data_IF_535407269488
#
_entry.id   IF_535407269488
#
_cell.length_a   1.000
_cell.length_b   1.000
_cell.length_c   1.000
_cell.angle_alpha   90.00
_cell.angle_beta   90.00
_cell.angle_gamma   90.00
#
_symmetry.space_group_name_H-M   'P 1'
#
loop_
_entity.id
_entity.type
_entity.pdbx_description
1 polymer ?
#
# COMPACT_ATOMS: atom_id res chain seq x y z
N UNK A 1 12.92 -19.20 -4.28
CA UNK A 1 12.67 -18.14 -4.59
C UNK A 1 13.26 -16.99 -3.52
N UNK A 2 12.23 -17.56 -1.88
CA UNK A 2 13.19 -16.46 -1.15
C UNK A 2 14.47 -16.57 -0.82
N UNK A 3 15.44 -18.11 -0.75
CA UNK A 3 16.87 -17.59 -1.17
C UNK A 3 17.14 -16.62 -2.01
N UNK A 4 16.76 -16.73 -3.66
CA UNK A 4 17.17 -15.52 -4.47
C UNK A 4 16.80 -14.54 -4.47
N UNK A 5 15.63 -14.06 -3.87
CA UNK A 5 14.43 -12.74 -4.29
C UNK A 5 14.59 -12.01 -2.51
N UNK A 6 14.53 -12.62 -1.65
CA UNK A 6 14.34 -12.63 -0.77
C UNK A 6 12.69 -12.57 -0.26
N UNK A 7 11.95 -12.76 -1.44
CA UNK A 7 10.49 -12.53 -1.08
C UNK A 7 10.10 -14.41 -0.95
N UNK A 8 8.92 -14.01 0.01
CA UNK A 8 8.32 -15.66 0.05
C UNK A 8 7.57 -16.20 -0.82
N UNK A 9 7.20 -17.36 -1.37
CA UNK A 9 6.41 -17.75 -2.37
C UNK A 9 4.66 -17.82 -1.94
N UNK A 10 4.16 -16.91 -2.45
CA UNK A 10 2.19 -17.35 -1.95
C UNK A 10 2.17 -19.09 -0.97
N UNK A 11 3.31 -20.13 -1.44
CA UNK A 11 2.76 -21.43 -0.76
C UNK A 11 3.57 -21.22 0.95
N UNK A 12 4.84 -20.92 0.82
CA UNK A 12 5.24 -20.87 2.01
C UNK A 12 4.35 -19.86 3.00
N UNK A 13 3.83 -18.10 2.52
CA UNK A 13 2.78 -17.42 3.14
C UNK A 13 1.73 -18.38 3.44
N UNK A 14 0.82 -19.28 2.91
CA UNK A 14 -0.06 -20.47 3.19
C UNK A 14 0.38 -21.33 4.30
N UNK A 15 1.40 -21.79 4.71
CA UNK A 15 1.93 -22.51 5.63
C UNK A 15 1.47 -21.64 6.99
N UNK A 16 2.08 -20.57 6.93
CA UNK A 16 2.08 -19.54 7.97
C UNK A 16 0.94 -18.88 8.48
N UNK A 17 -0.25 -18.70 7.49
CA UNK A 17 -1.16 -18.04 7.19
C UNK A 17 -2.05 -18.61 8.74
N UNK A 18 -2.54 -18.10 9.52
CA UNK A 18 -3.81 -18.72 10.38
C UNK A 18 -5.08 -19.20 9.65
N UNK A 19 -5.77 -20.73 10.55
CA UNK A 19 -7.08 -20.66 9.82
C UNK A 19 -8.06 -19.48 10.39
N UNK A 20 -9.31 -19.88 9.10
CA UNK A 20 -9.71 -18.61 9.07
C UNK A 20 -10.83 -18.59 9.86
N UNK A 21 -11.11 -19.76 11.28
CA UNK A 21 -11.85 -19.76 12.50
C UNK A 21 -11.21 -19.11 13.04
N UNK A 22 -9.52 -19.17 12.99
CA UNK A 22 -9.04 -18.22 14.44
C UNK A 22 -8.97 -16.50 13.67
N UNK A 23 -9.12 -16.43 12.72
CA UNK A 23 -8.80 -14.68 11.86
C UNK A 23 -10.21 -14.26 12.23
N UNK A 24 -11.56 -14.86 12.29
CA UNK A 24 -12.56 -14.45 12.64
C UNK A 24 -12.60 -14.48 14.32
N UNK A 25 -12.19 -14.96 15.05
CA UNK A 25 -12.74 -14.93 16.59
C UNK A 25 -11.54 -13.39 16.97
N UNK A 26 -10.94 -12.76 16.54
CA UNK A 26 -10.29 -11.42 16.91
C UNK A 26 -8.64 -11.73 16.40
N UNK A 27 -8.19 -10.52 16.49
CA UNK A 27 -6.77 -10.28 16.71
C UNK A 27 -5.78 -11.87 16.96
N UNK A 28 -5.30 -11.88 16.02
CA UNK A 28 -3.68 -12.80 16.71
C UNK A 28 -2.23 -12.37 15.86
N UNK A 29 -1.45 -13.09 16.30
CA UNK A 29 -0.19 -12.85 15.96
C UNK A 29 0.12 -14.04 14.43
N UNK A 30 0.80 -13.14 13.71
CA UNK A 30 1.47 -14.24 12.80
C UNK A 30 2.75 -14.03 12.27
N UNK A 31 3.82 -15.20 12.43
CA UNK A 31 5.04 -15.21 12.56
C UNK A 31 5.68 -15.76 10.84
N UNK A 32 6.56 -15.06 10.34
CA UNK A 32 6.79 -15.23 8.79
C UNK A 32 8.36 -15.44 8.93
N UNK A 33 8.63 -16.83 9.98
CA UNK A 33 10.17 -16.88 10.13
C UNK A 33 10.25 -17.91 8.98
N UNK A 34 11.00 -17.89 7.47
CA UNK A 34 11.01 -18.78 6.71
C UNK A 34 12.25 -19.81 6.51
N UNK A 35 13.16 -19.07 7.73
CA UNK A 35 14.98 -20.30 7.44
C UNK A 35 14.80 -20.51 9.34
N UNK A 36 15.75 -21.56 9.00
CA UNK A 36 16.13 -22.27 10.30
C UNK A 36 17.17 -21.33 10.83
N UNK A 37 16.61 -20.85 11.49
CA UNK A 37 18.00 -19.67 12.63
C UNK A 37 18.16 -19.62 13.46
N UNK A 38 19.29 -19.78 14.54
CA UNK A 38 19.49 -20.06 16.04
C UNK A 38 18.85 -18.75 16.75
N UNK A 39 17.28 -18.57 16.94
CA UNK A 39 16.72 -17.52 17.53
C UNK A 39 15.32 -17.99 18.03
N UNK A 40 15.18 -17.45 19.37
CA UNK A 40 14.13 -17.65 20.50
C UNK A 40 13.58 -16.29 21.10
N UNK A 41 13.90 -14.70 20.53
CA UNK A 41 13.55 -13.86 21.37
C UNK A 41 12.03 -13.65 21.41
N UNK A 42 10.97 -14.65 20.34
CA UNK A 42 9.51 -14.37 19.96
C UNK A 42 9.06 -15.37 21.76
N UNK A 43 9.79 -16.41 21.69
CA UNK A 43 9.24 -17.16 22.64
C UNK A 43 8.72 -16.59 24.12
N UNK A 44 10.83 -16.32 24.15
CA UNK A 44 11.02 -16.09 25.41
C UNK A 44 10.45 -14.13 25.71
N UNK A 45 9.82 -13.28 24.85
CA UNK A 45 9.03 -12.64 25.07
C UNK A 45 7.46 -12.68 25.44
N UNK A 46 6.99 -13.98 25.00
CA UNK A 46 6.03 -14.22 25.08
C UNK A 46 5.47 -15.11 26.76
N UNK A 47 4.55 -13.80 27.29
CA UNK A 47 4.38 -14.50 29.15
C UNK A 47 2.49 -15.26 29.01
N UNK A 48 2.26 -16.04 27.49
CA UNK A 48 1.39 -16.46 27.25
C UNK A 48 1.39 -17.51 27.42
N UNK A 49 2.81 -18.01 27.06
CA UNK A 49 3.15 -19.35 26.14
C UNK A 49 2.21 -19.72 24.97
N UNK A 50 2.11 -18.87 24.32
CA UNK A 50 1.43 -18.95 22.90
C UNK A 50 2.19 -19.23 21.41
N UNK A 51 3.50 -19.29 22.01
CA UNK A 51 4.58 -19.75 21.02
C UNK A 51 4.88 -20.94 21.79
N UNK A 52 5.12 -22.22 20.97
CA UNK A 52 5.97 -23.90 21.39
C UNK A 52 7.04 -23.40 22.23
N UNK A 53 7.76 -24.37 22.92
CA UNK A 53 9.29 -24.05 23.52
C UNK A 53 9.52 -24.62 21.87
N UNK A 54 11.17 -24.74 22.28
CA UNK A 54 11.67 -25.04 21.13
C UNK A 54 12.65 -26.05 21.60
N UNK A 55 12.47 -27.59 20.60
CA UNK A 55 13.43 -28.49 20.62
C UNK A 55 15.00 -28.39 20.21
N UNK A 56 15.07 -27.59 19.23
CA UNK A 56 16.19 -27.09 18.80
C UNK A 56 15.78 -25.51 18.47
N UNK A 57 16.51 -24.33 19.01
CA UNK A 57 16.86 -22.89 18.79
C UNK A 57 16.91 -22.77 17.35
N UNK A 58 17.61 -23.24 16.08
CA UNK A 58 17.05 -23.18 15.34
C UNK A 58 15.54 -23.55 14.70
N UNK A 59 14.89 -24.23 15.30
CA UNK A 59 13.88 -24.89 14.57
C UNK A 59 12.86 -23.40 14.56
N UNK A 60 11.77 -23.59 13.91
CA UNK A 60 10.40 -22.16 13.27
C UNK A 60 10.00 -22.23 14.43
N UNK A 61 9.30 -21.46 14.98
CA UNK A 61 8.19 -20.51 15.82
C UNK A 61 6.50 -20.98 15.36
N UNK A 62 6.65 -22.03 16.01
CA UNK A 62 4.85 -22.40 16.10
C UNK A 62 3.92 -21.32 16.94
N UNK A 63 2.67 -21.12 16.81
CA UNK A 63 1.74 -20.42 17.55
C UNK A 63 0.43 -21.34 17.91
N UNK A 64 0.54 -21.15 18.54
CA UNK A 64 -0.75 -21.95 19.59
C UNK A 64 -1.64 -21.21 20.00
N UNK A 65 -2.67 -20.63 18.44
CA UNK A 65 -3.50 -19.31 18.56
C UNK A 65 -4.48 -19.84 19.23
N UNK A 66 -5.16 -20.20 20.22
CA UNK A 66 -5.90 -20.27 21.52
C UNK A 66 -5.47 -19.38 22.46
N UNK A 67 -3.99 -19.40 22.44
CA UNK A 67 -3.25 -18.50 23.89
C UNK A 67 -2.74 -17.12 23.02
N UNK A 68 -2.55 -17.27 22.25
CA UNK A 68 -2.19 -15.77 21.54
C UNK A 68 -3.25 -14.69 22.04
N UNK A 69 -2.93 -13.98 22.83
CA UNK A 69 -3.70 -12.68 22.69
C UNK A 69 -3.24 -11.41 22.03
N UNK A 70 -2.47 -11.66 21.62
CA UNK A 70 -1.75 -10.32 20.47
C UNK A 70 -1.61 -9.16 20.98
N UNK A 71 -0.84 -9.04 22.32
CA UNK A 71 -0.37 -8.17 22.61
C UNK A 71 0.59 -7.28 22.33
N UNK A 72 1.40 -7.58 21.06
CA UNK A 72 2.53 -7.40 20.30
C UNK A 72 3.78 -7.24 20.97
N UNK A 73 3.90 -8.14 21.99
CA UNK A 73 5.87 -8.15 22.67
C UNK A 73 6.45 -8.75 21.87
N UNK A 74 5.77 -9.86 21.24
CA UNK A 74 6.84 -10.88 20.48
C UNK A 74 7.25 -9.56 18.99
N UNK A 75 6.53 -9.08 18.65
CA UNK A 75 6.88 -7.76 17.71
C UNK A 75 7.63 -7.24 17.72
N UNK A 76 7.22 -6.29 18.79
CA UNK A 76 8.78 -5.43 19.37
C UNK A 76 9.83 -5.84 19.89
N UNK A 77 10.34 -7.50 20.30
CA UNK A 77 10.84 -7.92 21.00
C UNK A 77 11.99 -8.76 19.19
N UNK A 78 11.41 -8.58 18.41
CA UNK A 78 11.39 -9.72 16.90
C UNK A 78 12.88 -9.37 16.28
N UNK A 79 14.10 -9.71 16.60
CA UNK A 79 15.44 -9.23 15.44
C UNK A 79 15.28 -8.67 14.03
N UNK A 80 13.98 -10.04 13.10
CA UNK A 80 14.11 -10.16 12.22
C UNK A 80 12.33 -9.27 11.56
N UNK A 81 12.11 -8.64 12.51
CA UNK A 81 10.71 -7.56 12.04
C UNK A 81 10.04 -8.58 11.30
N UNK A 82 10.11 -10.08 11.62
CA UNK A 82 9.14 -11.09 10.65
C UNK A 82 7.96 -11.37 11.41
N UNK A 83 7.39 -10.44 12.55
CA UNK A 83 5.90 -11.25 13.42
C UNK A 83 5.22 -9.50 13.35
N UNK A 84 3.54 -10.02 13.05
CA UNK A 84 2.91 -9.23 12.97
C UNK A 84 1.87 -9.48 13.57
N UNK A 85 0.83 -8.83 13.69
CA UNK A 85 -0.70 -9.04 14.45
C UNK A 85 -1.74 -8.67 13.47
N UNK A 86 -2.69 -9.71 12.92
CA UNK A 86 -3.75 -9.36 11.95
C UNK A 86 -5.23 -9.22 12.67
N UNK A 87 -6.09 -8.91 12.42
CA UNK A 87 -7.42 -8.38 12.74
C UNK A 87 -8.49 -8.20 11.77
N UNK A 88 -9.07 -9.25 11.99
CA UNK A 88 -10.54 -8.98 10.44
C UNK A 88 -11.47 -8.88 11.48
N UNK A 89 -11.28 -8.67 12.85
CA UNK A 89 -12.65 -8.61 13.40
C UNK A 89 -13.16 -6.81 13.55
N UNK A 90 -12.19 -5.87 13.00
CA UNK A 90 -12.01 -4.59 13.13
C UNK A 90 -13.18 -3.83 12.46
N UNK A 91 -13.35 -4.22 11.12
CA UNK A 91 -14.41 -3.82 10.65
C UNK A 91 -15.16 -4.81 9.49
N UNK A 92 -16.14 -4.31 8.69
CA UNK A 92 -16.81 -5.47 7.99
C UNK A 92 -16.06 -5.21 6.72
N UNK A 93 -16.06 -4.19 6.29
CA UNK A 93 -14.68 -3.97 5.16
C UNK A 93 -13.62 -3.80 4.96
N UNK A 94 -12.78 -3.14 6.15
CA UNK A 94 -11.15 -3.03 6.71
C UNK A 94 -10.66 -3.94 8.17
N UNK A 95 -9.22 -4.43 7.76
CA UNK A 95 -8.76 -5.09 8.82
C UNK A 95 -7.48 -4.38 9.08
N UNK A 96 -7.10 -4.74 10.90
CA UNK A 96 -6.19 -3.95 11.44
C UNK A 96 -4.50 -5.21 10.90
N UNK A 97 -3.95 -4.42 10.81
CA UNK A 97 -1.80 -4.85 10.25
C UNK A 97 -1.50 -4.30 11.12
N UNK A 98 -0.89 -4.76 12.37
CA UNK A 98 0.66 -4.16 13.32
C UNK A 98 1.72 -4.83 12.46
N UNK A 99 2.61 -3.62 12.68
CA UNK A 99 3.72 -3.34 11.60
C UNK A 99 4.69 -3.12 12.36
N UNK A 100 6.06 -3.92 13.13
CA UNK A 100 7.05 -3.66 13.28
C UNK A 100 8.05 -2.28 12.47
N UNK A 101 7.81 -1.43 12.84
CA UNK A 101 8.93 -0.12 12.39
C UNK A 101 9.93 0.73 13.42
N UNK A 102 10.74 0.76 12.69
CA UNK A 102 12.38 1.36 13.10
C UNK A 102 13.15 2.37 12.26
N UNK A 103 12.45 3.04 11.93
CA UNK A 103 12.19 4.14 10.63
C UNK A 103 11.59 5.86 11.45
N UNK A 104 12.26 6.85 11.40
CA UNK A 104 12.06 8.07 11.62
C UNK A 104 11.95 8.86 10.12
N UNK A 105 10.89 10.39 10.27
CA UNK A 105 9.95 9.80 10.92
C UNK A 105 9.05 9.25 11.36
N UNK A 106 8.08 9.28 12.50
CA UNK A 106 6.62 8.51 13.03
C UNK A 106 5.66 8.86 12.39
N UNK A 107 4.77 8.17 12.10
CA UNK A 107 3.55 8.19 11.40
C UNK A 107 2.39 9.18 12.50
N UNK A 108 1.32 9.73 12.17
CA UNK A 108 0.61 10.40 13.30
C UNK A 108 -0.74 9.60 13.22
N UNK A 109 -1.35 9.17 14.48
CA UNK A 109 -2.44 8.48 14.80
C UNK A 109 -3.68 9.57 13.82
N UNK A 110 -4.44 8.78 12.50
CA UNK A 110 -5.14 9.59 11.38
C UNK A 110 -4.43 9.99 10.04
N UNK A 111 -2.78 9.57 10.21
CA UNK A 111 -2.38 9.82 9.10
C UNK A 111 -2.45 8.43 8.16
N UNK A 112 -2.37 9.05 6.37
CA UNK A 112 -2.93 7.84 5.24
C UNK A 112 -1.30 7.90 5.26
N UNK A 113 -1.27 6.52 4.82
CA UNK A 113 0.44 6.02 4.10
C UNK A 113 0.10 4.90 3.42
N UNK A 114 1.17 4.71 2.31
CA UNK A 114 0.89 3.22 1.19
C UNK A 114 0.84 2.31 1.94
N UNK A 115 0.76 1.49 2.09
CA UNK A 115 0.61 0.04 1.99
C UNK A 115 1.28 -0.91 1.42
N UNK A 116 2.61 -1.44 1.78
CA UNK A 116 3.33 -2.22 0.93
C UNK A 116 3.47 -3.40 0.98
N UNK A 117 3.45 -4.54 0.33
CA UNK A 117 3.70 -6.10 0.06
C UNK A 117 5.16 -6.26 0.61
N UNK A 118 5.33 -7.78 0.60
CA UNK A 118 6.66 -8.20 1.29
C UNK A 118 8.08 -7.71 -0.25
N UNK A 119 7.57 -7.73 -1.53
CA UNK A 119 8.36 -7.09 -2.53
C UNK A 119 8.55 -5.58 -2.11
N UNK A 120 8.26 -4.69 -1.64
CA UNK A 120 8.03 -3.37 -1.09
C UNK A 120 7.25 -2.35 -2.35
N UNK A 121 6.03 -3.54 -3.09
CA UNK A 121 5.30 -2.41 -4.08
C UNK A 121 4.05 -2.09 -3.25
N UNK A 122 3.64 -1.10 -3.94
CA UNK A 122 2.29 -0.32 -3.41
C UNK A 122 1.21 -0.96 -3.52
N UNK A 123 0.53 -1.54 -2.27
CA UNK A 123 -0.34 -2.71 -2.81
C UNK A 123 -2.30 -1.94 -2.22
N UNK A 124 -2.14 -0.81 -1.12
CA UNK A 124 -3.60 -0.25 -1.07
C UNK A 124 -2.88 1.13 -0.15
N UNK A 125 -3.93 1.75 0.30
CA UNK A 125 -3.93 2.69 0.36
C UNK A 125 -3.98 2.32 2.33
N UNK A 126 -3.70 3.03 3.09
CA UNK A 126 -3.82 2.22 4.73
C UNK A 126 -3.98 3.68 5.75
N UNK A 127 -4.87 3.57 6.52
CA UNK A 127 -4.68 4.29 7.91
C UNK A 127 -3.69 4.34 9.26
N UNK A 128 -3.34 4.96 9.45
CA UNK A 128 -2.54 5.01 10.43
C UNK A 128 -4.09 4.87 11.77
N UNK A 129 -3.81 3.46 12.31
CA UNK A 129 -5.02 3.95 13.55
C UNK A 129 -4.54 3.64 15.12
N UNK A 130 -2.72 3.61 14.93
CA UNK A 130 -2.21 3.92 16.28
C UNK A 130 -0.85 3.74 16.27
N UNK A 131 0.05 4.46 17.09
CA UNK A 131 1.32 4.38 16.92
C UNK A 131 1.77 3.82 18.19
N UNK A 132 2.57 2.86 18.28
CA UNK A 132 3.12 2.93 19.81
C UNK A 132 4.30 2.65 19.78
N UNK A 133 4.96 4.01 20.52
CA UNK A 133 6.61 4.08 20.86
C UNK A 133 7.11 2.96 21.39
N UNK A 134 8.47 2.53 21.27
CA UNK A 134 8.89 1.15 22.14
C UNK A 134 9.67 2.03 23.39
N UNK A 135 9.81 1.65 24.53
CA UNK A 135 10.42 2.04 25.44
C UNK A 135 12.52 2.16 25.23
N UNK A 136 13.44 3.54 25.70
CA UNK A 136 14.66 3.43 25.41
C UNK A 136 15.48 2.41 24.75
N UNK A 137 14.86 1.26 25.76
CA UNK A 137 15.60 0.27 25.48
C UNK A 137 15.54 -0.53 23.83
N UNK A 138 14.23 -0.63 23.46
CA UNK A 138 13.96 -1.00 22.21
C UNK A 138 13.30 -0.21 21.25
N UNK A 139 14.24 0.34 20.61
CA UNK A 139 13.94 1.59 19.31
C UNK A 139 12.69 0.97 18.44
N UNK A 140 12.46 0.34 18.48
CA UNK A 140 11.11 -0.36 17.32
C UNK A 140 10.17 0.03 17.79
N UNK A 141 9.18 1.08 17.01
CA UNK A 141 7.87 1.26 17.23
C UNK A 141 6.94 0.03 16.58
N UNK A 142 5.32 -0.08 17.29
CA UNK A 142 4.82 -0.48 16.66
C UNK A 142 3.82 0.04 16.02
N UNK A 143 3.10 -0.08 14.74
CA UNK A 143 2.42 0.90 14.03
C UNK A 143 1.12 0.00 13.57
N UNK A 144 0.11 -0.13 13.82
CA UNK A 144 -1.33 -0.49 13.34
C UNK A 144 -1.45 0.03 12.27
N UNK A 145 -2.31 -0.45 11.17
CA UNK A 145 -2.66 0.20 9.76
C UNK A 145 -4.50 -0.66 9.60
N UNK A 146 -5.37 0.36 9.53
CA UNK A 146 -6.40 -0.14 8.69
C UNK A 146 -5.81 -0.09 7.26
N UNK A 147 -6.75 -1.43 6.65
CA UNK A 147 -5.88 -2.17 5.30
C UNK A 147 -7.39 -2.18 5.12
N UNK A 148 -7.83 -2.89 3.40
CA UNK A 148 -8.84 -3.59 2.94
C UNK A 148 -8.31 -5.11 3.52
N UNK A 149 -9.92 -5.33 3.98
CA UNK A 149 -9.80 -7.04 4.38
C UNK A 149 -8.90 -8.67 3.36
N UNK A 150 -9.18 -8.02 2.37
CA UNK A 150 -8.94 -8.90 1.47
C UNK A 150 -7.09 -9.06 1.61
N UNK A 151 -6.65 -7.84 2.10
CA UNK A 151 -5.78 -7.47 1.67
C UNK A 151 -4.45 -7.84 3.37
N UNK A 152 -4.96 -7.91 4.47
CA UNK A 152 -4.73 -8.16 5.61
C UNK A 152 -3.00 -9.00 5.54
N UNK A 153 -2.59 -9.96 5.05
CA UNK A 153 -1.67 -10.77 4.81
C UNK A 153 -1.28 -10.24 3.39
N UNK A 154 -1.23 -9.34 2.86
CA UNK A 154 -0.61 -9.11 1.89
C UNK A 154 0.22 -7.89 2.29
N UNK A 155 -0.64 -6.77 3.54
CA UNK A 155 0.49 -5.18 3.63
C UNK A 155 1.57 -6.47 4.78
N UNK A 156 2.69 -5.69 4.13
CA UNK A 156 4.07 -5.95 5.64
C UNK A 156 4.77 -5.07 5.72
N UNK A 157 4.99 -3.68 4.93
CA UNK A 157 5.09 -2.48 5.56
C UNK A 157 4.36 -1.51 4.77
N UNK A 158 4.96 -0.17 4.88
CA UNK A 158 4.39 0.75 4.33
C UNK A 158 5.56 2.17 4.10
N UNK A 159 5.06 2.95 3.44
CA UNK A 159 5.65 4.21 2.88
C UNK A 159 5.09 5.19 3.59
N UNK A 160 5.69 6.42 4.35
CA UNK A 160 5.01 7.49 4.83
C UNK A 160 4.59 8.21 3.66
N UNK A 161 4.87 8.53 2.21
CA UNK A 161 4.14 9.07 1.51
C UNK A 161 2.50 7.80 1.03
N UNK A 162 1.38 9.02 1.05
CA UNK A 162 0.17 8.30 0.42
C UNK A 162 0.76 9.21 -1.10
N UNK A 163 0.66 7.69 -1.58
CA UNK A 163 0.84 7.40 -3.11
C UNK A 163 -0.46 8.00 -3.71
N UNK A 164 -1.51 7.33 -2.97
CA UNK A 164 -3.09 7.52 -3.75
C UNK A 164 -3.75 8.95 -3.03
N UNK A 165 -3.00 9.91 -2.51
CA UNK A 165 -2.99 11.30 -2.14
C UNK A 165 -1.73 12.15 -2.86
N UNK A 166 -1.29 11.95 -3.74
CA UNK A 166 -0.11 12.52 -4.30
C UNK A 166 -0.99 13.81 -4.98
N UNK A 167 -1.07 14.69 -4.14
CA UNK A 167 -1.53 16.24 -4.01
C UNK A 167 -0.98 17.07 -5.34
N UNK A 168 0.20 16.54 -5.53
CA UNK A 168 0.93 17.18 -6.57
C UNK A 168 -0.02 17.07 -8.66
N UNK A 169 -0.68 18.45 -8.47
CA UNK A 169 -1.67 19.01 -9.72
C UNK A 169 -0.84 18.57 -11.03
N UNK A 170 -1.61 17.87 -11.38
CA UNK A 170 -1.05 17.02 -12.88
C UNK A 170 -1.63 17.95 -13.99
N UNK A 171 -2.94 17.95 -13.32
CA UNK A 171 -3.78 19.10 -14.51
C UNK A 171 -4.01 20.12 -14.16
N UNK A 172 -3.36 21.65 -14.41
CA UNK A 172 -3.54 22.73 -14.03
C UNK A 172 -4.90 23.24 -14.05
N UNK A 173 -4.78 23.11 -15.12
CA UNK A 173 -6.61 23.52 -15.93
C UNK A 173 -7.93 23.20 -15.40
N UNK A 174 -8.04 21.82 -14.87
CA UNK A 174 -9.32 21.49 -14.02
C UNK A 174 -8.91 20.66 -12.44
N UNK A 175 -7.48 21.27 -12.10
CA UNK A 175 -7.37 20.83 -10.43
C UNK A 175 -7.38 19.66 -10.14
N UNK A 176 -6.68 18.50 -11.37
CA UNK A 176 -6.64 17.31 -11.29
C UNK A 176 -5.45 16.98 -10.47
N UNK A 177 -4.98 16.22 -9.64
CA UNK A 177 -4.21 15.44 -8.87
C UNK A 177 -3.78 14.08 -9.46
N UNK A 178 -2.68 14.25 -8.91
CA UNK A 178 -1.62 12.34 -9.52
C UNK A 178 -2.34 11.61 -8.86
N UNK A 179 -3.10 11.79 -7.32
CA UNK A 179 -3.61 10.85 -6.81
C UNK A 179 -5.00 10.81 -7.47
N UNK A 180 -5.80 11.41 -7.42
CA UNK A 180 -7.18 11.14 -8.30
C UNK A 180 -6.62 10.18 -9.62
N UNK A 181 -5.70 10.89 -10.61
CA UNK A 181 -5.38 9.80 -11.84
C UNK A 181 -5.04 8.37 -11.33
N UNK A 182 -4.73 8.21 -10.48
CA UNK A 182 -3.93 7.18 -10.10
C UNK A 182 -4.46 6.27 -9.12
N UNK A 183 -6.02 6.76 -8.65
CA UNK A 183 -7.02 6.07 -8.31
C UNK A 183 -8.22 5.75 -9.28
N UNK A 184 -8.36 6.36 -10.20
CA UNK A 184 -8.60 6.23 -11.24
C UNK A 184 -8.25 4.65 -12.36
N UNK A 185 -7.11 4.72 -12.51
CA UNK A 185 -5.75 4.06 -13.04
C UNK A 185 -6.16 2.57 -11.91
N UNK A 186 -6.43 2.84 -10.94
CA UNK A 186 -6.52 1.32 -10.31
C UNK A 186 -7.79 0.66 -10.26
N UNK A 187 -8.74 1.59 -10.58
CA UNK A 187 -10.29 1.36 -10.57
C UNK A 187 -10.50 0.80 -12.44
N UNK A 188 -9.44 0.53 -12.62
CA UNK A 188 -9.15 -0.23 -14.09
C UNK A 188 -9.02 0.65 -15.38
N UNK A 189 -9.49 2.56 -15.11
CA UNK A 189 -8.83 2.97 -16.30
C UNK A 189 -7.70 2.92 -16.89
N UNK A 190 -7.56 2.51 -17.99
CA UNK A 190 -6.19 2.22 -18.34
C UNK A 190 -5.77 3.03 -19.98
N UNK A 191 -6.59 3.76 -20.00
CA UNK A 191 -6.80 4.50 -21.91
C UNK A 191 -7.04 5.85 -20.91
N UNK A 192 -6.05 6.44 -22.26
CA UNK A 192 -5.90 8.36 -22.39
C UNK A 192 -7.45 8.81 -22.10
N UNK A 193 -8.72 8.06 -23.47
CA UNK A 193 -9.71 8.73 -23.62
C UNK A 193 -10.59 8.47 -22.08
N UNK A 194 -10.20 7.37 -21.71
CA UNK A 194 -11.47 7.01 -20.37
C UNK A 194 -10.66 7.91 -19.16
N UNK A 195 -9.44 7.89 -18.81
CA UNK A 195 -9.06 9.22 -17.95
C UNK A 195 -9.64 10.76 -18.04
N UNK A 196 -9.64 10.84 -19.40
CA UNK A 196 -10.01 12.23 -19.85
C UNK A 196 -11.25 12.26 -19.91
N UNK A 197 -12.41 11.60 -19.94
CA UNK A 197 -13.81 11.21 -19.75
C UNK A 197 -14.13 11.58 -18.09
N UNK A 198 -13.39 10.91 -17.14
CA UNK A 198 -13.56 10.42 -15.92
C UNK A 198 -13.38 11.56 -15.16
N UNK A 199 -12.11 11.88 -15.32
CA UNK A 199 -11.33 12.92 -14.48
C UNK A 199 -11.48 14.42 -15.36
N UNK A 200 -11.92 14.61 -16.36
CA UNK A 200 -11.53 15.62 -17.17
C UNK A 200 -10.08 15.98 -17.52
N UNK A 201 -9.32 15.36 -17.18
CA UNK A 201 -7.96 16.01 -17.11
C UNK A 201 -7.72 16.16 -18.80
N UNK A 202 -6.94 17.37 -19.05
CA UNK A 202 -6.61 17.51 -20.53
C UNK A 202 -7.81 17.98 -21.03
N UNK A 203 -8.82 17.95 -21.08
CA UNK A 203 -10.35 19.06 -21.55
C UNK A 203 -10.34 20.09 -21.18
N UNK A 204 -9.53 20.73 -20.49
CA UNK A 204 -8.90 22.26 -20.34
C UNK A 204 -8.94 23.18 -21.01
N UNK A 205 -8.60 24.48 -21.20
CA UNK A 205 -8.04 25.44 -22.63
C UNK A 205 -6.29 24.93 -22.91
N UNK A 206 -5.93 24.34 -22.29
CA UNK A 206 -4.70 23.89 -22.79
C UNK A 206 -5.00 22.31 -23.61
N UNK A 207 -6.27 22.11 -23.64
CA UNK A 207 -6.39 20.45 -24.43
C UNK A 207 -5.50 19.50 -24.07
N UNK A 208 -5.00 19.57 -23.19
CA UNK A 208 -3.78 18.33 -22.32
C UNK A 208 -2.72 18.87 -22.83
N UNK A 209 -1.70 19.63 -23.42
CA UNK A 209 -0.47 19.80 -23.95
C UNK A 209 0.45 19.53 -22.58
N UNK A 210 0.15 20.28 -21.66
CA UNK A 210 0.86 20.02 -20.41
C UNK A 210 0.57 18.29 -19.82
N UNK A 211 -0.45 18.17 -19.14
CA UNK A 211 -0.71 16.74 -18.73
C UNK A 211 -0.72 15.33 -19.51
N UNK A 212 -1.25 15.37 -20.88
CA UNK A 212 -0.97 14.03 -21.36
C UNK A 212 -0.39 13.24 -21.66
N UNK A 213 0.99 13.66 -21.68
CA UNK A 213 2.52 12.81 -21.38
C UNK A 213 2.27 12.30 -19.89
N UNK A 214 2.28 13.12 -19.15
CA UNK A 214 2.27 12.49 -17.73
C UNK A 214 1.27 11.56 -17.37
N UNK A 215 -0.03 11.82 -17.75
CA UNK A 215 -1.07 10.77 -17.65
C UNK A 215 -0.53 9.73 -18.66
N UNK A 216 0.11 9.44 -19.80
CA UNK A 216 0.63 8.42 -20.56
C UNK A 216 1.86 7.74 -19.98
N UNK A 217 2.58 8.39 -19.21
CA UNK A 217 3.14 7.99 -17.81
C UNK A 217 3.19 6.98 -17.15
N UNK A 218 2.20 7.62 -15.99
CA UNK A 218 1.52 6.58 -15.25
C UNK A 218 0.33 5.79 -16.07
N UNK A 219 -0.29 5.36 -17.14
CA UNK A 219 -0.26 4.39 -17.67
C UNK A 219 0.19 3.29 -18.15
N UNK A 220 1.67 3.70 -18.77
CA UNK A 220 2.60 3.03 -18.89
C UNK A 220 3.58 2.43 -17.82
N UNK A 221 3.34 3.16 -16.66
CA UNK A 221 3.70 2.54 -15.09
C UNK A 221 3.07 1.36 -14.36
N UNK A 222 1.77 1.42 -15.02
CA UNK A 222 0.88 0.19 -14.23
C UNK A 222 0.46 -0.94 -15.68
N UNK A 223 0.45 -0.59 -16.62
CA UNK A 223 0.37 -1.47 -17.81
C UNK A 223 1.74 -2.00 -18.55
N UNK A 224 2.42 -1.87 -18.32
CA UNK A 224 3.76 -2.04 -18.95
C UNK A 224 4.11 -1.35 -20.03
N UNK A 225 2.90 -0.86 -20.79
CA UNK A 225 2.97 -0.44 -22.19
C UNK A 225 3.75 0.27 -22.58
N UNK A 226 4.66 0.94 -23.51
CA UNK A 226 5.61 2.04 -24.09
C UNK A 226 4.62 3.22 -25.07
N UNK A 227 5.36 4.39 -24.97
CA UNK A 227 4.45 5.03 -25.28
C UNK A 227 4.04 5.15 -26.63
N UNK A 228 4.57 4.36 -27.88
CA UNK A 228 4.11 3.99 -28.97
C UNK A 228 3.18 2.81 -29.38
N UNK A 229 2.98 2.20 -28.23
CA UNK A 229 1.78 0.97 -28.09
C UNK A 229 0.41 1.87 -27.42
N UNK A 230 0.56 2.97 -27.14
CA UNK A 230 -0.76 4.34 -26.56
C UNK A 230 -1.15 4.72 -27.65
N UNK A 231 -2.46 4.65 -27.32
CA UNK A 231 -3.39 5.91 -28.39
C UNK A 231 -3.57 7.06 -27.40
N UNK A 232 -2.62 7.90 -28.35
CA UNK A 232 -2.81 9.20 -27.97
C UNK A 232 -4.04 10.15 -27.74
N UNK A 233 -5.21 9.72 -28.62
CA UNK A 233 -6.47 10.16 -29.17
C UNK A 233 -6.51 10.69 -30.35
N UNK A 234 -7.71 11.73 -30.29
CA UNK A 234 -7.86 12.45 -31.55
C UNK A 234 -7.50 13.89 -31.62
N UNK A 235 -6.47 14.74 -32.16
CA UNK A 235 -6.95 16.00 -32.29
C UNK A 235 -7.88 16.64 -33.02
N UNK A 236 -8.48 17.59 -32.59
CA UNK A 236 -9.55 18.43 -32.94
C UNK A 236 -9.59 19.38 -33.56
N UNK A 237 -9.65 20.31 -34.31
CA UNK A 237 -10.05 21.94 -34.17
C UNK A 237 -10.96 22.35 -33.79
N UNK A 238 -10.53 23.87 -32.79
CA UNK A 238 -9.31 24.84 -33.29
C UNK A 238 -8.03 24.17 -32.51
N UNK A 239 -6.90 24.48 -32.84
CA UNK A 239 -5.68 23.89 -31.79
C UNK A 239 -5.49 24.96 -31.01
N UNK A 240 -5.89 25.78 -30.68
CA UNK A 240 -5.72 27.13 -30.00
C UNK A 240 -7.22 27.60 -29.43
N UNK A 241 -7.62 28.39 -28.29
CA UNK A 241 -8.43 28.78 -28.31
C UNK A 241 -9.23 29.98 -29.38
N UNK A 242 -9.83 30.16 -29.57
CA UNK A 242 -10.72 31.32 -30.79
C UNK A 242 -11.72 31.78 -30.12
N UNK A 243 -11.74 32.98 -30.35
CA UNK A 243 -13.16 34.29 -30.07
C UNK A 243 -14.40 33.72 -31.01
N UNK A 244 -15.33 33.51 -30.45
CA UNK A 244 -17.03 33.25 -31.05
C UNK A 244 -17.01 34.07 -32.18
N UNK A 245 -16.36 35.38 -31.93
CA UNK A 245 -16.35 36.62 -32.56
C UNK A 245 -15.66 36.66 -34.09
N UNK A 246 -14.61 35.73 -34.05
CA UNK A 246 -13.72 35.48 -35.32
C UNK A 246 -14.27 34.41 -36.31
N UNK A 247 -15.26 33.73 -36.16
CA UNK A 247 -15.72 32.75 -36.85
C UNK A 247 -16.71 33.39 -37.19
N UNK A 248 -17.48 34.79 -36.82
CA UNK A 248 -18.52 35.48 -36.92
C UNK A 248 -18.37 36.33 -38.07
N UNK A 249 -16.78 36.62 -38.57
CA UNK A 249 -16.44 37.83 -39.50
C UNK A 249 -16.23 39.14 -38.77
N UNK A 250 -15.95 38.68 -37.37
CA UNK A 250 -15.62 40.38 -36.81
C UNK A 250 -13.62 40.26 -36.48
N UNK A 251 -13.35 41.67 -36.42
CA UNK A 251 -11.58 41.69 -36.50
C UNK A 251 -10.98 40.71 -35.22
N UNK A 252 -10.09 40.75 -36.16
CA UNK A 252 -8.31 39.61 -35.61
C UNK A 252 -8.80 39.29 -33.73
N UNK A 253 -7.97 38.18 -33.92
CA UNK A 253 -7.32 37.30 -32.75
C UNK A 253 -7.17 37.48 -31.49
N UNK A 254 -6.72 39.26 -31.60
CA UNK A 254 -6.03 39.87 -30.44
C UNK A 254 -7.46 40.03 -29.23
#
# INVERSE_FOLDING_TARGET
>A
MLIKTGVPTSKDVKKITPPKEILEKGPVAVIECFEEIPCNPCYTACKFNAIKAFEDINNRPEIIFEKCTACGQCVMKCPGLAIFIIDETYSETEATVLLPYEYLPLPKEGDYVTGLNRGGEPVCRAKVVKVRTGKIQNKTSLITLAVPKELSMEVRSFNMEDFYRDNTVICRCEGITLGEIRELISEGYHTLDELKRISRAGMGPCQGRTCRHLLMQEIGNVTGKSFENMDIGTFRPPTETVKLKYFAGGDTHE
#
